data_IF_044519042945
#
_entry.id   IF_044519042945
#
_cell.length_a   1.000
_cell.length_b   1.000
_cell.length_c   1.000
_cell.angle_alpha   90.00
_cell.angle_beta   90.00
_cell.angle_gamma   90.00
#
_symmetry.space_group_name_H-M   'P 1'
#
loop_
_entity.id
_entity.type
_entity.pdbx_description
1 polymer ?
#
# COMPACT_ATOMS: atom_id res chain seq x y z
N UNK A 1 -31.39 -45.61 1.32
CA UNK A 1 -31.65 -44.57 2.57
C UNK A 1 -31.30 -44.78 3.85
N UNK A 2 -29.89 -44.41 4.11
CA UNK A 2 -29.01 -45.03 5.26
C UNK A 2 -29.93 -44.27 6.31
N UNK A 3 -29.98 -45.72 7.43
CA UNK A 3 -30.83 -45.32 8.79
C UNK A 3 -29.93 -44.22 9.59
N UNK A 4 -30.40 -43.38 10.31
CA UNK A 4 -29.46 -42.78 11.32
C UNK A 4 -29.37 -43.44 12.14
N UNK A 5 -28.05 -43.49 12.75
CA UNK A 5 -28.19 -44.33 14.38
C UNK A 5 -28.50 -43.55 15.41
N UNK A 6 -29.74 -43.88 15.93
CA UNK A 6 -30.08 -43.80 16.89
C UNK A 6 -28.86 -43.78 18.48
N UNK A 7 -28.82 -42.14 18.56
CA UNK A 7 -27.53 -41.99 19.80
C UNK A 7 -28.49 -42.37 21.05
N UNK A 8 -27.65 -42.78 21.88
CA UNK A 8 -28.39 -43.67 23.29
C UNK A 8 -28.02 -42.46 24.52
N UNK A 9 -28.43 -42.17 25.65
CA UNK A 9 -28.86 -41.16 26.37
C UNK A 9 -27.08 -41.17 27.30
N UNK A 10 -26.19 -42.33 27.01
CA UNK A 10 -24.90 -42.48 27.61
C UNK A 10 -24.11 -41.63 26.94
N UNK A 11 -24.23 -41.91 25.13
CA UNK A 11 -23.53 -41.56 24.44
C UNK A 11 -23.86 -39.95 24.02
N UNK A 12 -25.38 -39.49 24.28
CA UNK A 12 -25.52 -38.34 24.44
C UNK A 12 -25.19 -37.13 25.69
N UNK A 13 -24.98 -37.60 26.59
CA UNK A 13 -23.58 -37.14 27.92
C UNK A 13 -22.59 -36.56 27.78
N UNK A 14 -22.23 -37.92 27.28
CA UNK A 14 -20.74 -37.92 27.50
C UNK A 14 -20.41 -36.43 25.80
N UNK A 15 -21.17 -36.68 24.82
CA UNK A 15 -21.14 -35.38 23.71
C UNK A 15 -21.23 -34.10 24.64
N UNK A 16 -22.52 -34.05 24.99
CA UNK A 16 -22.90 -32.64 25.84
C UNK A 16 -21.60 -32.09 26.61
N UNK A 17 -20.43 -33.40 27.60
CA UNK A 17 -20.17 -33.12 28.64
C UNK A 17 -18.71 -32.60 27.76
N UNK A 18 -17.94 -33.24 26.49
CA UNK A 18 -17.12 -33.10 25.75
C UNK A 18 -17.21 -31.85 25.37
N UNK A 19 -18.55 -31.17 24.90
CA UNK A 19 -18.72 -30.30 24.59
C UNK A 19 -19.02 -29.14 25.55
N UNK A 20 -19.41 -28.83 26.49
CA UNK A 20 -19.13 -28.10 27.93
C UNK A 20 -17.82 -27.39 28.09
N UNK A 21 -17.11 -28.78 28.03
CA UNK A 21 -15.39 -28.41 28.37
C UNK A 21 -14.91 -27.50 27.12
N UNK A 22 -15.32 -28.11 25.86
CA UNK A 22 -14.73 -27.17 24.93
C UNK A 22 -15.13 -25.72 24.84
N UNK A 23 -16.70 -25.78 25.83
CA UNK A 23 -16.87 -24.14 25.75
C UNK A 23 -15.96 -23.85 26.42
N UNK A 24 -15.80 -24.50 27.46
CA UNK A 24 -15.17 -23.54 28.79
C UNK A 24 -13.62 -23.66 28.56
N UNK A 25 -13.01 -24.34 27.69
CA UNK A 25 -11.81 -23.53 27.58
C UNK A 25 -11.34 -22.53 26.08
N UNK A 26 -12.75 -22.64 25.26
CA UNK A 26 -12.93 -21.93 24.11
C UNK A 26 -13.03 -20.25 24.99
N UNK A 27 -13.86 -20.49 26.56
CA UNK A 27 -14.13 -18.73 27.24
C UNK A 27 -12.68 -18.52 27.79
N UNK A 28 -12.11 -19.24 28.19
CA UNK A 28 -10.84 -19.13 28.39
C UNK A 28 -9.46 -18.66 27.61
N UNK A 29 -9.34 -19.23 26.44
CA UNK A 29 -9.06 -18.88 25.27
C UNK A 29 -9.18 -17.37 24.95
N UNK A 30 -10.51 -16.99 24.91
CA UNK A 30 -11.03 -15.75 24.32
C UNK A 30 -9.92 -14.28 24.93
N UNK A 31 -9.52 -14.76 26.36
CA UNK A 31 -9.19 -13.63 26.87
C UNK A 31 -7.82 -13.54 26.24
N UNK A 32 -7.09 -14.52 25.81
CA UNK A 32 -5.60 -14.88 24.90
C UNK A 32 -5.84 -14.05 23.18
N UNK A 33 -7.04 -14.56 23.17
CA UNK A 33 -7.35 -14.19 21.58
C UNK A 33 -7.59 -12.84 21.65
N UNK A 34 -8.37 -12.08 22.82
CA UNK A 34 -8.58 -10.78 23.06
C UNK A 34 -7.42 -9.92 22.95
N UNK A 35 -6.36 -10.65 23.93
CA UNK A 35 -4.74 -9.93 24.00
C UNK A 35 -4.01 -10.43 23.13
N UNK A 36 -4.14 -11.22 22.40
CA UNK A 36 -3.64 -11.33 20.81
C UNK A 36 -4.04 -10.37 19.96
N UNK A 37 -5.46 -10.25 19.72
CA UNK A 37 -6.21 -9.17 18.83
C UNK A 37 -5.45 -7.50 19.05
N UNK A 38 -5.20 -7.67 20.73
CA UNK A 38 -5.31 -6.24 21.17
C UNK A 38 -3.92 -5.95 20.77
N UNK A 39 -2.84 -6.81 20.53
CA UNK A 39 -1.36 -6.46 19.94
C UNK A 39 -1.55 -6.60 18.42
N UNK A 40 -2.39 -7.33 17.51
CA UNK A 40 -2.70 -6.97 16.30
C UNK A 40 -3.69 -5.60 15.92
N UNK A 41 -4.71 -5.36 16.74
CA UNK A 41 -5.02 -4.19 16.67
C UNK A 41 -4.35 -2.94 17.77
N UNK A 42 -2.38 -2.88 17.99
CA UNK A 42 -1.73 -2.45 17.61
C UNK A 42 -1.65 -1.81 16.32
N UNK A 43 -2.32 -1.27 15.43
CA UNK A 43 -2.35 -0.23 14.69
C UNK A 43 -1.69 0.84 15.46
N UNK A 44 -0.36 1.28 15.55
CA UNK A 44 0.15 2.36 15.67
C UNK A 44 -0.59 3.39 14.71
N UNK A 45 -2.08 3.51 15.29
CA UNK A 45 -2.50 4.98 14.59
C UNK A 45 -1.37 5.80 15.22
N UNK A 46 -0.42 6.01 14.26
CA UNK A 46 0.31 6.99 13.80
C UNK A 46 0.04 8.32 15.56
N UNK A 47 0.95 7.77 16.86
CA UNK A 47 1.00 8.69 17.48
C UNK A 47 1.98 9.74 17.54
N UNK A 48 1.65 11.10 17.12
CA UNK A 48 2.39 12.27 16.69
C UNK A 48 3.99 11.59 17.02
N UNK A 49 4.94 11.62 15.53
CA UNK A 49 6.07 12.06 15.64
C UNK A 49 5.94 12.32 14.42
N UNK A 50 6.60 13.22 14.09
CA UNK A 50 6.84 14.20 12.36
C UNK A 50 7.29 13.29 11.59
N UNK A 51 7.38 12.61 11.66
CA UNK A 51 8.69 11.83 10.46
C UNK A 51 7.94 11.54 8.93
N UNK A 52 7.98 12.10 8.13
CA UNK A 52 8.12 11.94 6.30
C UNK A 52 8.83 10.65 6.86
N UNK A 53 8.73 10.34 5.23
CA UNK A 53 9.65 9.37 4.51
C UNK A 53 10.90 9.59 4.80
N UNK A 54 11.78 9.09 4.82
CA UNK A 54 13.39 9.32 5.41
C UNK A 54 14.02 10.11 3.77
N UNK A 55 13.73 10.03 2.41
CA UNK A 55 13.79 10.54 1.66
C UNK A 55 12.90 11.15 1.19
N UNK A 56 11.93 12.08 1.79
CA UNK A 56 10.84 12.42 1.74
C UNK A 56 11.13 13.94 0.72
N UNK A 57 11.19 14.56 -0.06
CA UNK A 57 12.00 15.61 -1.03
C UNK A 57 10.13 16.92 -0.81
N UNK A 58 11.06 18.16 -0.85
CA UNK A 58 9.66 19.71 -1.10
C UNK A 58 9.10 19.36 -2.48
N UNK A 59 7.53 19.11 -2.61
CA UNK A 59 7.03 19.07 -3.78
C UNK A 59 7.32 20.73 -4.55
N UNK A 60 7.20 20.57 -5.72
CA UNK A 60 7.98 21.25 -6.83
C UNK A 60 6.18 22.45 -7.03
N UNK A 61 5.71 21.84 -7.01
CA UNK A 61 4.34 22.25 -7.51
C UNK A 61 3.09 22.68 -6.57
N UNK A 62 3.15 23.61 -5.98
CA UNK A 62 2.27 23.92 -4.51
C UNK A 62 2.30 25.66 -4.94
N UNK A 63 1.30 25.90 -4.41
CA UNK A 63 1.18 27.10 -3.71
C UNK A 63 0.78 27.41 -1.95
N UNK A 64 1.55 28.58 -1.21
CA UNK A 64 0.94 28.52 -0.02
C UNK A 64 -0.05 29.62 -0.16
N UNK A 65 -1.34 29.26 0.85
CA UNK A 65 -2.99 29.50 0.90
C UNK A 65 -2.48 30.04 2.56
N UNK A 66 -4.01 31.48 2.64
CA UNK A 66 -4.07 31.10 4.24
C UNK A 66 -5.14 30.13 4.88
N UNK A 67 -5.59 28.86 4.24
CA UNK A 67 -5.64 28.20 4.80
C UNK A 67 -4.73 26.79 4.33
N UNK A 68 -3.90 26.60 4.43
CA UNK A 68 -2.63 25.96 4.07
C UNK A 68 -2.17 26.12 2.66
N UNK A 69 -1.90 24.53 2.12
CA UNK A 69 -0.84 24.57 0.36
C UNK A 69 -2.26 23.95 0.05
N UNK A 70 -1.96 24.51 -1.36
CA UNK A 70 -2.68 23.97 -2.73
C UNK A 70 -1.97 23.61 -3.59
N UNK A 71 -1.62 21.88 -3.60
CA UNK A 71 -1.48 21.22 -4.56
C UNK A 71 -1.89 21.51 -5.67
N UNK A 72 -0.55 21.66 -6.79
CA UNK A 72 -1.13 22.18 -8.90
C UNK A 72 -0.17 20.69 -9.51
N UNK A 73 -0.11 19.49 -9.01
CA UNK A 73 0.44 19.11 -9.76
C UNK A 73 -0.72 18.11 -10.69
N UNK A 74 -1.81 17.83 -9.99
CA UNK A 74 -2.73 16.83 -10.91
C UNK A 74 -4.18 18.10 -10.53
N UNK A 75 -5.20 17.37 -11.60
CA UNK A 75 -6.39 17.87 -11.64
C UNK A 75 -7.23 18.03 -10.36
N UNK A 76 -6.90 17.02 -9.58
CA UNK A 76 -7.38 17.02 -8.28
C UNK A 76 -7.41 18.76 -7.25
N UNK A 77 -6.44 19.50 -7.49
CA UNK A 77 -5.73 20.41 -7.55
C UNK A 77 -6.17 20.70 -6.04
N UNK A 78 -6.14 19.49 -5.24
CA UNK A 78 -6.30 19.37 -3.51
C UNK A 78 -5.68 20.71 -3.14
N UNK A 79 -6.48 21.40 -1.75
CA UNK A 79 -6.17 22.30 -0.76
C UNK A 79 -5.85 21.32 0.38
N UNK A 80 -4.63 21.77 1.13
CA UNK A 80 -4.39 20.79 2.23
C UNK A 80 -3.69 21.95 3.71
N UNK A 81 -4.16 21.39 4.37
CA UNK A 81 -4.46 22.00 6.20
C UNK A 81 -2.96 21.06 6.35
N UNK A 82 -2.32 21.76 7.33
CA UNK A 82 -1.16 20.71 8.51
C UNK A 82 -1.81 19.64 8.95
N UNK A 83 -0.67 18.95 8.31
CA UNK A 83 -0.79 17.10 8.61
C UNK A 83 -1.62 16.56 7.63
N UNK A 84 -2.48 17.42 6.41
CA UNK A 84 -3.13 16.71 5.82
C UNK A 84 -2.58 16.13 4.21
N UNK A 85 -3.59 14.76 3.73
CA UNK A 85 -2.37 14.23 2.80
C UNK A 85 -3.52 14.37 1.83
N UNK A 86 -3.25 14.80 0.50
CA UNK A 86 -4.08 14.85 -0.47
C UNK A 86 -4.48 13.27 -1.18
N UNK A 87 -5.30 13.58 -2.31
CA UNK A 87 -6.45 12.08 -2.74
C UNK A 87 -5.30 11.32 -3.31
N UNK A 88 -3.98 11.80 -4.20
CA UNK A 88 -3.38 10.57 -4.25
C UNK A 88 -2.50 9.94 -3.17
N UNK A 89 -2.66 10.11 -1.71
CA UNK A 89 -1.67 9.27 -0.77
C UNK A 89 -0.49 9.45 -0.31
N UNK A 90 0.27 10.32 -2.10
CA UNK A 90 1.62 10.71 -1.93
C UNK A 90 2.32 11.87 -1.50
N UNK A 91 1.47 13.17 -1.19
CA UNK A 91 1.95 14.58 -1.12
C UNK A 91 0.77 14.68 0.50
N UNK A 92 1.53 15.17 1.74
CA UNK A 92 1.77 15.70 3.11
C UNK A 92 1.70 17.33 3.04
N UNK A 93 1.49 18.12 3.80
CA UNK A 93 1.29 19.05 3.89
C UNK A 93 1.92 19.12 5.28
N UNK A 94 3.04 19.34 5.57
CA UNK A 94 4.00 19.22 6.93
C UNK A 94 4.73 20.74 7.18
N UNK A 95 4.78 21.67 8.00
CA UNK A 95 4.84 22.72 8.50
C UNK A 95 4.88 23.83 7.61
N UNK A 96 3.64 23.72 6.73
CA UNK A 96 3.17 24.70 6.19
C UNK A 96 4.19 24.85 4.61
N UNK A 97 4.44 23.55 4.27
CA UNK A 97 5.20 22.98 2.71
C UNK A 97 4.75 21.72 2.61
N UNK A 98 4.56 21.76 1.27
CA UNK A 98 3.86 19.93 0.85
C UNK A 98 5.30 19.45 0.75
N UNK A 99 5.03 17.98 0.80
CA UNK A 99 6.37 17.11 0.56
C UNK A 99 5.94 16.03 -0.41
N UNK A 100 6.59 15.12 -0.69
CA UNK A 100 6.61 14.19 -1.80
C UNK A 100 7.11 13.03 -0.77
N UNK A 101 6.34 11.70 -0.66
CA UNK A 101 6.62 10.58 0.08
C UNK A 101 6.59 9.63 -0.29
N UNK A 102 6.68 9.81 -1.59
CA UNK A 102 7.05 8.50 -2.87
C UNK A 102 8.37 8.87 -3.10
N UNK A 103 9.63 9.50 -2.81
CA UNK A 103 10.37 9.52 -3.66
C UNK A 103 11.60 8.07 -3.11
N UNK A 104 12.11 7.47 -3.95
CA UNK A 104 13.49 6.91 -3.71
C UNK A 104 12.85 5.38 -3.20
N UNK A 105 11.30 5.53 -3.01
CA UNK A 105 10.70 4.49 -2.52
C UNK A 105 9.44 3.32 -3.31
N UNK A 106 9.80 2.63 -4.10
CA UNK A 106 8.92 2.32 -5.05
C UNK A 106 8.49 0.98 -4.33
N UNK A 107 7.14 0.76 -4.74
CA UNK A 107 6.71 -0.80 -4.23
C UNK A 107 6.41 -1.59 -5.08
N UNK A 108 7.03 -1.39 -6.26
CA UNK A 108 6.96 -2.66 -7.21
C UNK A 108 8.43 -2.27 -8.29
N UNK A 109 9.10 -3.26 -8.23
CA UNK A 109 10.07 -3.39 -9.61
C UNK A 109 10.40 -4.75 -10.06
N UNK A 110 10.08 -4.67 -11.50
CA UNK A 110 9.88 -5.41 -12.47
C UNK A 110 10.90 -5.54 -13.79
N UNK A 111 11.70 -6.39 -14.13
CA UNK A 111 12.22 -6.84 -15.37
C UNK A 111 10.94 -7.34 -16.53
N UNK A 112 10.46 -6.56 -17.19
CA UNK A 112 9.62 -7.21 -18.12
C UNK A 112 9.91 -6.72 -19.69
N UNK A 113 9.53 -7.77 -20.46
CA UNK A 113 9.64 -7.84 -21.97
C UNK A 113 8.88 -5.90 -22.39
N UNK A 114 9.02 -5.62 -22.99
CA UNK A 114 9.05 -4.30 -23.93
C UNK A 114 7.51 -4.39 -24.41
N UNK A 115 6.85 -5.68 -24.68
CA UNK A 115 5.73 -6.75 -25.44
C UNK A 115 4.76 -6.60 -24.09
N UNK A 116 4.82 -6.39 -22.98
CA UNK A 116 4.03 -6.05 -22.15
C UNK A 116 3.44 -4.41 -22.02
N UNK A 117 3.78 -3.74 -22.57
CA UNK A 117 3.95 -2.28 -22.45
C UNK A 117 2.41 -2.22 -23.35
N UNK A 118 1.30 -1.22 -23.43
CA UNK A 118 0.67 -0.50 -24.60
C UNK A 118 1.62 0.06 -25.65
N UNK A 119 2.55 -0.49 -26.17
CA UNK A 119 3.52 0.55 -26.96
C UNK A 119 3.18 -0.65 -28.26
N UNK A 120 2.95 -0.09 -29.77
CA UNK A 120 2.92 -0.68 -30.97
C UNK A 120 4.23 -0.81 -31.50
N UNK A 121 5.02 -1.85 -31.94
CA UNK A 121 6.15 -1.76 -32.45
C UNK A 121 7.38 -0.89 -32.02
N UNK A 122 7.36 -0.83 -30.62
CA UNK A 122 8.15 -0.06 -29.87
C UNK A 122 9.29 -0.95 -28.93
N UNK A 123 10.75 -0.75 -29.24
CA UNK A 123 11.70 -1.35 -29.36
C UNK A 123 11.99 -3.03 -29.18
N UNK A 124 11.23 -3.82 -30.14
CA UNK A 124 10.98 -5.09 -30.04
C UNK A 124 12.29 -5.94 -28.80
N UNK A 125 11.93 -6.93 -28.72
CA UNK A 125 12.27 -8.06 -27.96
C UNK A 125 13.01 -7.43 -26.58
N UNK A 126 13.39 -5.99 -26.90
CA UNK A 126 14.33 -5.46 -25.22
C UNK A 126 13.34 -5.47 -23.98
N UNK A 127 14.44 -5.10 -22.80
CA UNK A 127 13.29 -5.56 -21.85
C UNK A 127 13.39 -3.83 -21.19
N UNK A 128 12.34 -3.85 -20.36
CA UNK A 128 11.52 -2.09 -19.79
C UNK A 128 11.92 -2.70 -18.13
N UNK A 129 12.81 -1.72 -17.52
CA UNK A 129 12.79 -1.62 -15.88
C UNK A 129 11.59 -0.88 -15.54
N UNK A 130 10.42 -1.84 -14.68
CA UNK A 130 9.19 -1.39 -14.67
C UNK A 130 8.89 -1.24 -12.96
N UNK A 131 9.07 -0.07 -12.53
CA UNK A 131 8.99 0.04 -11.50
C UNK A 131 7.35 1.43 -11.08
N UNK A 132 6.70 1.32 -9.54
CA UNK A 132 5.44 2.16 -9.44
C UNK A 132 5.75 2.43 -7.96
N UNK A 133 5.20 3.56 -7.29
CA UNK A 133 5.20 4.17 -6.27
C UNK A 133 3.58 3.91 -5.87
N UNK A 134 3.43 3.44 -4.21
CA UNK A 134 2.10 3.27 -3.81
C UNK A 134 1.65 4.34 -3.79
N UNK A 135 0.16 4.64 -4.12
CA UNK A 135 -0.33 6.06 -4.11
C UNK A 135 -0.80 5.98 -5.18
N UNK A 136 -1.71 6.91 -5.95
CA UNK A 136 -2.39 7.45 -7.28
C UNK A 136 -3.47 8.64 -7.15
N UNK A 137 -3.32 9.43 -7.96
CA UNK A 137 -4.06 10.36 -8.11
C UNK A 137 -5.92 9.94 -8.94
N UNK A 138 -5.47 8.49 -9.46
CA UNK A 138 -6.97 8.16 -10.10
C UNK A 138 -7.00 6.92 -9.19
N UNK A 139 -8.60 7.02 -9.22
CA UNK A 139 -9.74 5.77 -9.01
C UNK A 139 -10.46 5.07 -9.77
N UNK A 140 -9.12 4.22 -10.55
CA UNK A 140 -9.88 3.44 -11.75
C UNK A 140 -10.87 2.37 -11.23
N UNK A 141 -12.48 2.58 -11.62
CA UNK A 141 -13.27 1.58 -11.26
C UNK A 141 -12.50 0.00 -10.88
N UNK A 142 -11.62 -0.64 -12.28
CA UNK A 142 -11.31 -1.73 -12.69
C UNK A 142 -9.90 -1.56 -12.18
N UNK A 143 -9.01 -0.61 -11.44
CA UNK A 143 -7.75 -1.04 -11.12
C UNK A 143 -7.19 -2.24 -10.86
N UNK A 144 -6.47 -2.68 -11.77
CA UNK A 144 -5.99 -4.22 -11.26
C UNK A 144 -4.92 -4.06 -10.51
N UNK A 145 -3.92 -2.95 -10.66
CA UNK A 145 -3.50 -2.98 -9.18
C UNK A 145 -3.82 -1.67 -8.14
N UNK A 146 -5.07 -1.79 -7.65
CA UNK A 146 -5.88 -1.29 -6.90
C UNK A 146 -4.77 -1.11 -5.47
N UNK A 147 -4.46 -2.45 -5.20
CA UNK A 147 -3.47 -2.81 -3.76
C UNK A 147 -2.46 -1.85 -3.72
N UNK A 148 -1.86 -1.48 -4.67
CA UNK A 148 -0.57 -0.44 -4.21
C UNK A 148 -0.94 1.15 -4.47
N UNK A 149 -1.85 1.09 -5.72
CA UNK A 149 -2.39 2.83 -6.19
C UNK A 149 -3.28 3.44 -5.37
N UNK A 150 -4.15 2.48 -4.31
CA UNK A 150 -5.41 2.91 -3.30
C UNK A 150 -4.76 3.04 -1.72
N UNK A 151 -3.51 2.82 -1.60
CA UNK A 151 -2.90 2.90 -0.55
C UNK A 151 -1.51 3.32 -0.41
N UNK A 152 -0.91 4.61 0.81
CA UNK A 152 -0.18 5.93 1.36
C UNK A 152 1.29 4.46 1.01
N UNK A 153 2.51 5.21 0.92
CA UNK A 153 3.57 4.84 1.10
C UNK A 153 3.96 4.68 2.10
N UNK A 154 3.23 4.81 3.14
CA UNK A 154 3.77 4.85 4.81
C UNK A 154 3.24 3.48 5.21
N UNK A 155 2.13 2.67 4.14
CA UNK A 155 1.20 1.99 4.72
C UNK A 155 1.57 0.64 3.98
N UNK A 156 2.40 0.36 2.72
CA UNK A 156 2.92 -0.05 1.79
C UNK A 156 4.49 -0.65 2.09
N UNK A 157 4.83 -1.85 1.39
CA UNK A 157 6.44 -2.44 1.69
C UNK A 157 6.98 -1.69 0.25
N UNK A 158 7.81 -0.99 0.94
CA UNK A 158 8.58 -0.17 -0.41
C UNK A 158 10.04 -0.90 -0.51
N UNK A 159 10.77 -0.63 -1.40
CA UNK A 159 11.97 -1.20 -1.68
C UNK A 159 12.66 0.46 -1.00
N UNK A 160 13.82 0.26 -0.89
CA UNK A 160 14.97 1.52 -0.38
C UNK A 160 16.20 1.83 -2.22
N UNK A 161 15.61 2.93 -3.24
CA UNK A 161 15.36 2.05 -4.59
C UNK A 161 15.70 3.82 -4.78
N UNK A 162 16.60 4.68 -4.59
CA UNK A 162 17.19 6.05 -5.32
C UNK A 162 17.52 5.92 -6.61
N UNK A 163 17.39 7.25 -7.22
CA UNK A 163 17.25 7.33 -8.82
C UNK A 163 17.92 6.56 -9.51
N UNK A 164 19.41 6.84 -8.99
CA UNK A 164 20.72 6.65 -9.43
C UNK A 164 21.02 4.87 -8.96
N UNK A 165 20.23 4.24 -8.00
CA UNK A 165 20.01 2.93 -8.14
C UNK A 165 19.10 1.98 -9.10
N UNK A 166 18.15 2.72 -9.72
CA UNK A 166 17.26 2.30 -10.88
C UNK A 166 17.79 2.86 -11.99
N UNK A 167 19.06 3.51 -12.26
CA UNK A 167 18.99 3.67 -13.66
C UNK A 167 20.61 2.55 -13.77
N UNK A 168 21.24 2.31 -12.53
CA UNK A 168 22.31 1.40 -12.40
C UNK A 168 21.76 -0.22 -12.38
N UNK A 169 20.52 -0.60 -11.63
CA UNK A 169 19.56 -1.75 -11.91
C UNK A 169 19.03 -1.60 -13.23
N UNK A 170 18.68 -0.71 -13.91
CA UNK A 170 18.06 -0.93 -15.23
C UNK A 170 19.34 -1.14 -16.39
N UNK A 171 20.78 -0.52 -15.73
CA UNK A 171 21.82 -0.82 -17.23
C UNK A 171 22.31 -2.30 -16.59
N UNK A 172 22.05 -2.94 -15.42
CA UNK A 172 22.88 -3.87 -14.72
C UNK A 172 22.11 -4.97 -15.83
N UNK A 173 20.35 -4.88 -15.43
CA UNK A 173 19.86 -6.20 -16.33
C UNK A 173 19.54 -5.96 -17.39
N UNK A 174 20.29 -5.30 -18.44
CA UNK A 174 20.59 -5.01 -19.82
C UNK A 174 19.17 -4.19 -20.18
N UNK A 175 18.44 -3.44 -19.58
CA UNK A 175 17.27 -2.89 -19.62
C UNK A 175 17.80 -1.90 -21.06
N UNK A 176 16.32 -1.56 -21.63
CA UNK A 176 16.78 -0.35 -22.98
C UNK A 176 15.61 0.72 -22.40
N UNK A 177 14.70 0.45 -21.49
CA UNK A 177 13.94 1.35 -20.77
C UNK A 177 13.96 1.07 -19.72
N UNK A 178 13.02 2.59 -18.91
CA UNK A 178 12.53 2.38 -17.83
C UNK A 178 10.83 2.46 -18.13
N UNK A 179 10.26 2.04 -16.93
CA UNK A 179 8.92 2.40 -17.50
C UNK A 179 8.36 2.34 -15.83
N UNK A 180 7.51 3.54 -15.97
CA UNK A 180 6.69 4.11 -14.67
C UNK A 180 5.57 3.51 -14.81
N UNK A 181 5.19 2.51 -14.70
CA UNK A 181 3.79 1.67 -14.70
C UNK A 181 3.36 1.16 -13.48
N UNK A 182 2.19 0.42 -13.35
CA UNK A 182 1.07 -0.11 -12.40
C UNK A 182 0.44 1.44 -11.31
N UNK A 183 1.07 2.28 -11.11
CA UNK A 183 0.40 3.31 -10.62
C UNK A 183 0.73 4.92 -11.94
N UNK A 184 -0.06 6.01 -11.46
CA UNK A 184 0.13 6.74 -12.15
C UNK A 184 1.08 7.43 -11.98
N UNK A 185 2.05 7.31 -12.97
CA UNK A 185 3.59 8.52 -12.78
C UNK A 185 3.66 9.57 -12.53
N UNK A 186 2.88 10.70 -12.29
CA UNK A 186 2.83 12.00 -11.73
C UNK A 186 2.72 11.35 -10.39
N UNK A 187 2.48 10.51 -9.64
CA UNK A 187 2.58 10.00 -8.01
C UNK A 187 4.22 10.50 -7.47
N UNK A 188 5.03 10.35 -8.36
CA UNK A 188 6.80 10.40 -8.59
C UNK A 188 7.08 11.93 -8.06
N UNK A 189 6.57 12.65 -8.62
CA UNK A 189 6.89 13.84 -8.80
C UNK A 189 6.64 14.86 -7.35
#
# INVERSE_FOLDING_TARGET
>A
MAKGKKIDKRTFLKYSICGTCGLALALNGTSVIAKGLSKISGNKFFSGNDDLWKWSIEARHYISTPRGVKCKLCPHACNLKEDETGDCRTRVNKGGKLYSIAYGNPCAVHVDPIEKKPLYHFLPTTKAFSIATAGCNLVCLNCQNWTISQVSPLESKNYDLMPAEVIKECLYYGCKSIAYTYSEPIAFY
#
